data_IF_088622041620
#
_entry.id   IF_088622041620
#
_cell.length_a   1.000
_cell.length_b   1.000
_cell.length_c   1.000
_cell.angle_alpha   90.00
_cell.angle_beta   90.00
_cell.angle_gamma   90.00
#
_symmetry.space_group_name_H-M   'P 1'
#
loop_
_entity.id
_entity.type
_entity.pdbx_description
1 polymer ?
#
# COMPACT_ATOMS: atom_id res chain seq x y z
N UNK A 1 -51.53 15.08 -26.35
CA UNK A 1 -51.15 14.82 -25.36
C UNK A 1 -50.47 13.62 -25.21
N UNK A 2 -49.09 12.89 -25.09
CA UNK A 2 -47.87 13.11 -24.80
C UNK A 2 -48.06 13.55 -23.13
N UNK A 3 -46.79 12.66 -22.91
CA UNK A 3 -45.76 11.55 -23.05
C UNK A 3 -45.33 10.60 -22.52
N UNK A 4 -45.39 9.38 -23.11
CA UNK A 4 -44.29 8.53 -22.52
C UNK A 4 -43.33 8.62 -21.15
N UNK A 5 -42.81 7.64 -20.45
CA UNK A 5 -42.02 7.22 -19.58
C UNK A 5 -41.34 8.37 -18.29
N UNK A 6 -41.67 7.71 -17.64
CA UNK A 6 -40.61 8.62 -16.35
C UNK A 6 -39.97 7.96 -15.05
N UNK A 7 -39.69 6.38 -15.31
CA UNK A 7 -39.16 5.93 -14.79
C UNK A 7 -38.10 6.34 -14.20
N UNK A 8 -38.09 7.41 -13.27
CA UNK A 8 -36.45 7.81 -12.66
C UNK A 8 -35.86 7.00 -11.72
N UNK A 9 -34.90 6.34 -12.66
CA UNK A 9 -33.87 5.49 -11.85
C UNK A 9 -33.19 6.46 -11.63
N UNK A 10 -32.92 6.93 -10.02
CA UNK A 10 -32.19 7.61 -9.42
C UNK A 10 -30.76 6.33 -9.93
N UNK A 11 -30.38 7.01 -10.86
CA UNK A 11 -28.57 6.44 -11.66
C UNK A 11 -28.34 7.05 -10.87
N UNK A 12 -27.92 6.79 -8.75
CA UNK A 12 -27.11 7.70 -8.31
C UNK A 12 -25.67 6.94 -9.08
N UNK A 13 -24.47 7.87 -9.53
CA UNK A 13 -23.52 7.58 -10.06
C UNK A 13 -23.00 6.81 -9.04
N UNK A 14 -22.87 5.66 -8.70
CA UNK A 14 -22.02 4.83 -8.42
C UNK A 14 -20.67 4.54 -9.46
N UNK A 15 -20.52 5.04 -9.42
CA UNK A 15 -18.62 4.94 -10.03
C UNK A 15 -18.34 3.84 -11.06
N UNK A 16 -18.00 3.33 -11.99
CA UNK A 16 -17.91 2.79 -12.89
C UNK A 16 -17.53 1.48 -12.19
N UNK A 17 -17.96 -0.15 -12.15
CA UNK A 17 -17.58 -1.21 -11.53
C UNK A 17 -15.46 -0.86 -11.10
N UNK A 18 -14.97 -0.28 -11.67
CA UNK A 18 -13.66 0.05 -11.67
C UNK A 18 -13.07 0.76 -10.84
N UNK A 19 -13.92 2.16 -10.61
CA UNK A 19 -14.33 2.55 -9.42
C UNK A 19 -14.38 2.47 -8.25
N UNK A 20 -15.50 1.13 -8.26
CA UNK A 20 -15.48 0.89 -7.04
C UNK A 20 -14.19 -0.29 -7.25
N UNK A 21 -13.61 -0.84 -7.67
CA UNK A 21 -12.53 -1.89 -7.34
C UNK A 21 -11.13 -0.88 -6.82
N UNK A 22 -10.81 0.26 -7.78
CA UNK A 22 -10.05 1.22 -7.38
C UNK A 22 -9.97 1.85 -5.94
N UNK A 23 -11.18 1.90 -5.45
CA UNK A 23 -11.19 2.58 -3.77
C UNK A 23 -11.04 1.47 -3.09
N UNK A 24 -11.31 0.19 -3.31
CA UNK A 24 -11.10 -0.97 -2.58
C UNK A 24 -9.61 -1.24 -2.40
N UNK A 25 -9.18 -1.21 -3.89
CA UNK A 25 -7.54 -1.35 -3.53
C UNK A 25 -7.28 -0.02 -2.11
N UNK A 26 -7.17 0.86 -2.79
CA UNK A 26 -6.68 1.96 -1.92
C UNK A 26 -7.16 2.19 -0.46
N UNK A 27 -8.65 1.82 0.08
CA UNK A 27 -8.23 1.56 1.00
C UNK A 27 -8.29 0.32 1.68
N UNK A 28 -7.61 -0.93 0.84
CA UNK A 28 -7.19 -1.98 1.64
C UNK A 28 -5.63 -1.37 1.83
N UNK A 29 -4.70 -0.36 1.37
CA UNK A 29 -3.45 0.12 1.00
C UNK A 29 -3.54 0.71 2.66
N UNK A 30 -4.87 1.67 2.53
CA UNK A 30 -4.63 2.44 3.79
C UNK A 30 -4.92 1.68 4.99
N UNK A 31 -5.95 0.37 4.84
CA UNK A 31 -6.04 -0.22 6.08
C UNK A 31 -4.42 -0.97 6.47
N UNK A 32 -4.12 -1.71 5.48
CA UNK A 32 -2.73 -1.91 5.08
C UNK A 32 -1.66 -0.81 6.06
N UNK A 33 -1.46 0.33 6.29
CA UNK A 33 -0.57 1.34 6.19
C UNK A 33 -0.58 1.23 8.08
N UNK A 34 -2.67 1.47 8.46
CA UNK A 34 -3.31 1.48 9.91
C UNK A 34 -2.31 0.17 10.62
N UNK A 35 -2.88 -0.72 10.20
CA UNK A 35 -3.05 -2.18 10.68
C UNK A 35 -0.87 -2.43 10.33
N UNK A 36 -0.16 -1.77 9.97
CA UNK A 36 1.21 -2.51 9.89
C UNK A 36 2.12 -1.38 10.79
N UNK A 37 2.26 -3.11 11.67
CA UNK A 37 3.05 -2.38 12.79
C UNK A 37 4.54 -2.99 12.69
N UNK A 38 5.01 -1.23 12.16
CA UNK A 38 6.12 -1.45 12.09
C UNK A 38 7.56 -1.64 12.81
N UNK A 39 7.44 -1.06 14.16
CA UNK A 39 7.59 -1.62 15.27
C UNK A 39 8.18 -3.01 15.74
N UNK A 40 6.67 -3.58 15.76
CA UNK A 40 7.34 -4.85 15.72
C UNK A 40 8.17 -5.71 14.38
N UNK A 41 7.61 -5.40 13.17
CA UNK A 41 8.54 -5.66 12.09
C UNK A 41 10.08 -5.29 12.41
N UNK A 42 10.31 -4.32 12.81
CA UNK A 42 11.74 -4.20 13.26
C UNK A 42 12.18 -4.69 14.32
N UNK A 43 11.63 -5.13 15.31
CA UNK A 43 12.39 -6.16 16.52
C UNK A 43 12.26 -7.43 15.80
N UNK A 44 11.93 -7.91 14.78
CA UNK A 44 12.44 -9.07 14.35
C UNK A 44 13.97 -9.11 13.35
N UNK A 45 14.34 -7.59 13.31
CA UNK A 45 15.25 -7.22 12.54
C UNK A 45 16.52 -7.31 14.29
N UNK A 46 17.93 -7.49 13.71
CA UNK A 46 19.05 -7.86 14.79
C UNK A 46 19.24 -6.42 14.87
N UNK A 47 19.87 -6.11 16.45
CA UNK A 47 19.79 -4.90 16.54
C UNK A 47 20.90 -3.98 15.63
N UNK A 48 20.82 -2.96 15.55
CA UNK A 48 21.12 -1.56 14.29
C UNK A 48 23.05 -1.57 14.91
N UNK A 49 22.95 -2.06 16.25
CA UNK A 49 24.60 -1.55 16.77
C UNK A 49 24.94 -3.08 16.75
N UNK A 50 24.57 -4.20 16.35
CA UNK A 50 25.48 -5.54 16.45
C UNK A 50 25.22 -5.21 14.61
N UNK A 51 25.07 -4.85 13.82
CA UNK A 51 25.31 -4.43 12.04
C UNK A 51 26.64 -3.72 12.39
N UNK A 52 28.17 -4.21 11.95
CA UNK A 52 29.20 -3.54 12.35
C UNK A 52 29.22 -2.60 10.37
N UNK A 53 28.59 -3.08 9.94
CA UNK A 53 29.01 -3.04 8.33
C UNK A 53 27.42 -1.72 7.84
N UNK A 54 27.65 -1.15 7.63
CA UNK A 54 26.87 -0.09 6.66
C UNK A 54 25.87 -0.62 5.36
N UNK A 55 26.82 -1.87 4.70
CA UNK A 55 26.48 -2.65 3.40
C UNK A 55 25.28 -3.68 3.93
N UNK A 56 25.90 -4.28 4.83
CA UNK A 56 24.79 -5.46 6.10
C UNK A 56 23.39 -4.59 6.32
N UNK A 57 23.96 -3.64 6.57
CA UNK A 57 22.49 -2.83 7.44
C UNK A 57 21.78 -2.37 5.98
N UNK A 58 22.08 -2.01 4.62
CA UNK A 58 21.59 -1.59 3.58
C UNK A 58 20.93 -2.64 3.04
N UNK A 59 21.40 -3.90 2.97
CA UNK A 59 21.05 -5.39 2.90
C UNK A 59 20.06 -5.63 3.28
N UNK A 60 19.92 -5.71 4.58
CA UNK A 60 18.73 -5.82 5.87
C UNK A 60 17.62 -5.20 5.26
N UNK A 61 18.06 -3.66 5.36
CA UNK A 61 16.99 -2.83 4.98
C UNK A 61 16.54 -3.17 3.60
N UNK A 62 16.85 -3.27 2.74
CA UNK A 62 16.32 -4.05 1.24
C UNK A 62 15.72 -5.17 1.25
N UNK A 63 16.12 -5.97 2.21
CA UNK A 63 15.72 -7.63 2.68
C UNK A 63 14.10 -7.17 3.88
N UNK A 64 14.45 -5.79 4.27
CA UNK A 64 13.21 -5.62 5.13
C UNK A 64 12.33 -5.37 4.55
N UNK A 65 12.13 -4.30 3.68
CA UNK A 65 11.50 -3.12 2.20
C UNK A 65 10.81 -4.36 1.74
N UNK A 66 11.41 -5.13 0.97
CA UNK A 66 10.86 -6.02 0.06
C UNK A 66 10.36 -7.14 0.64
N UNK A 67 10.37 -7.47 2.15
CA UNK A 67 9.51 -8.04 2.35
C UNK A 67 8.07 -7.74 2.98
N UNK A 68 7.99 -5.98 3.67
CA UNK A 68 6.88 -5.69 3.30
C UNK A 68 6.02 -5.30 2.42
N UNK A 69 6.82 -4.98 1.38
CA UNK A 69 6.10 -5.04 -0.06
C UNK A 69 5.50 -6.24 -0.41
N UNK A 70 5.85 -7.46 -0.26
CA UNK A 70 5.21 -8.83 -0.40
C UNK A 70 4.51 -8.58 0.47
N UNK A 71 4.42 -8.60 1.70
CA UNK A 71 3.36 -8.85 2.69
C UNK A 71 1.94 -7.73 2.29
N UNK A 72 2.56 -6.48 1.50
CA UNK A 72 1.42 -5.69 1.29
C UNK A 72 0.82 -6.64 -0.05
N UNK A 73 1.61 -6.71 -0.94
CA UNK A 73 0.91 -7.24 -1.99
C UNK A 73 -0.30 -8.23 -2.03
N UNK A 74 0.15 -9.66 -1.32
CA UNK A 74 0.01 -10.44 -0.73
C UNK A 74 -1.64 -9.83 -0.05
N UNK A 75 -1.58 -9.11 1.10
CA UNK A 75 -2.07 -8.43 1.41
C UNK A 75 -3.25 -7.90 0.53
N UNK A 76 -3.33 -6.97 -0.04
CA UNK A 76 -3.58 -6.55 -1.59
C UNK A 76 -4.71 -8.05 -2.15
N UNK A 77 -3.49 -8.56 -3.23
CA UNK A 77 -4.35 -9.68 -3.23
C UNK A 77 -4.92 -10.48 -2.81
N UNK A 78 -5.62 -11.09 -1.43
CA UNK A 78 -6.58 -11.67 -1.02
C UNK A 78 -7.06 -10.86 -0.53
N UNK A 79 -7.70 -9.75 -0.53
CA UNK A 79 -8.65 -8.57 -0.47
C UNK A 79 -9.20 -8.30 -1.49
N UNK A 80 -8.34 -8.37 -2.71
CA UNK A 80 -8.97 -8.19 -4.23
C UNK A 80 -9.17 -9.05 -4.95
N UNK A 81 -9.60 -10.14 -4.63
CA UNK A 81 -9.64 -11.61 -5.17
C UNK A 81 -10.39 -11.22 -7.03
N UNK A 82 -10.92 -9.71 -6.86
CA UNK A 82 -10.80 -9.09 -8.83
C UNK A 82 -9.61 -9.76 -9.59
N UNK A 83 -8.78 -8.99 -8.97
CA UNK A 83 -7.38 -9.14 -10.09
C UNK A 83 -6.33 -10.20 -10.42
N UNK A 84 -6.05 -10.60 -11.25
CA UNK A 84 -5.35 -11.78 -12.06
C UNK A 84 -4.16 -11.36 -10.93
N UNK A 85 -3.18 -10.19 -10.84
CA UNK A 85 -2.41 -10.09 -10.07
C UNK A 85 -1.78 -8.69 -9.95
N UNK A 86 -1.27 -8.55 -8.77
CA UNK A 86 -0.41 -7.31 -8.64
C UNK A 86 -0.07 -5.98 -9.88
N UNK A 87 0.28 -6.33 -10.51
CA UNK A 87 0.64 -5.61 -11.78
C UNK A 87 -0.53 -4.89 -12.33
N UNK A 88 -1.49 -5.82 -12.34
CA UNK A 88 -2.90 -5.13 -12.71
C UNK A 88 -3.21 -3.94 -11.57
N UNK A 89 -3.31 -4.48 -10.44
CA UNK A 89 -3.31 -3.60 -9.74
C UNK A 89 -2.45 -2.17 -9.85
N UNK A 90 -1.17 -2.09 -9.78
CA UNK A 90 -0.29 -1.14 -9.47
C UNK A 90 -0.88 -0.63 -10.91
N UNK A 91 -1.00 -0.94 -12.38
CA UNK A 91 -1.37 -0.15 -13.16
C UNK A 91 -2.98 1.07 -12.98
N UNK A 92 -3.74 -0.26 -11.89
CA UNK A 92 -4.97 0.60 -12.13
C UNK A 92 -4.61 2.15 -10.70
N UNK A 93 -3.28 1.87 -10.05
CA UNK A 93 -3.36 2.92 -9.29
C UNK A 93 -2.52 3.96 -9.54
N UNK A 94 -1.26 3.68 -11.04
CA UNK A 94 -0.57 4.02 -11.52
C UNK A 94 -1.78 4.84 -12.70
N UNK A 95 -2.23 4.38 -13.16
CA UNK A 95 -3.61 5.61 -14.03
C UNK A 95 -4.47 6.43 -13.30
N UNK A 96 -4.37 6.32 -11.99
CA UNK A 96 -5.48 6.72 -11.19
C UNK A 96 -4.95 7.58 -10.18
N UNK A 97 -3.59 7.45 -10.26
CA UNK A 97 -2.28 8.62 -9.24
C UNK A 97 -2.74 9.72 -8.68
N UNK A 98 -3.56 10.17 -9.65
CA UNK A 98 -4.36 11.73 -9.06
C UNK A 98 -5.47 11.87 -8.41
N UNK A 99 -6.09 10.47 -8.42
CA UNK A 99 -7.11 10.53 -6.93
C UNK A 99 -6.49 9.65 -5.98
N UNK A 100 -5.47 9.54 -5.67
CA UNK A 100 -4.90 8.80 -4.68
C UNK A 100 -4.71 9.78 -3.39
N UNK A 101 -4.83 9.52 -2.17
CA UNK A 101 -3.75 10.81 -1.47
C UNK A 101 -2.34 10.30 -1.80
N UNK A 102 -2.12 11.96 -1.58
CA UNK A 102 -0.18 11.82 -1.56
C UNK A 102 0.82 11.12 -0.56
N UNK A 103 -0.08 10.67 0.29
CA UNK A 103 0.63 9.54 1.29
C UNK A 103 0.70 8.31 0.91
N UNK A 104 -0.66 8.16 0.29
CA UNK A 104 -0.65 6.56 0.39
C UNK A 104 0.09 6.70 -1.42
N UNK A 105 0.39 7.22 -2.24
CA UNK A 105 0.96 7.09 -3.26
C UNK A 105 2.76 7.04 -2.95
N UNK A 106 2.80 7.99 -2.11
CA UNK A 106 4.22 8.28 -1.69
C UNK A 106 4.49 6.77 -1.42
N UNK A 107 4.17 5.86 -0.45
CA UNK A 107 3.99 4.64 0.24
C UNK A 107 4.14 3.66 -1.05
N UNK A 108 3.50 3.67 -1.81
CA UNK A 108 3.57 2.92 -3.19
C UNK A 108 4.57 2.94 -3.69
N UNK A 109 4.65 4.47 -4.48
CA UNK A 109 5.67 4.31 -5.32
C UNK A 109 7.09 4.68 -4.81
N UNK A 110 7.67 5.27 -4.40
CA UNK A 110 8.75 5.40 -3.51
C UNK A 110 9.46 4.97 -2.37
N UNK A 111 8.10 3.61 -2.36
CA UNK A 111 8.82 2.61 -1.04
C UNK A 111 8.45 3.06 -0.05
N UNK A 112 7.42 1.97 0.68
CA UNK A 112 7.26 1.76 1.85
C UNK A 112 7.48 2.50 2.79
N UNK A 113 8.91 2.86 3.07
CA UNK A 113 9.60 3.57 3.85
C UNK A 113 10.90 4.19 3.47
N UNK A 114 11.19 4.94 3.95
CA UNK A 114 12.39 5.64 3.83
C UNK A 114 14.10 5.14 4.71
N UNK A 115 14.97 5.34 3.90
CA UNK A 115 16.26 4.69 4.95
C UNK A 115 16.28 5.33 5.95
N UNK A 116 16.19 6.53 5.48
CA UNK A 116 16.82 7.54 6.89
C UNK A 116 15.85 7.20 8.17
N UNK A 117 14.21 7.36 7.39
CA UNK A 117 13.15 7.23 8.76
C UNK A 117 13.35 5.83 9.44
N UNK A 118 13.33 5.08 8.60
CA UNK A 118 13.23 3.53 8.95
C UNK A 118 14.98 3.13 10.07
N UNK A 119 16.46 3.20 9.21
CA UNK A 119 16.72 3.54 10.42
C UNK A 119 17.14 4.62 11.41
N UNK A 120 16.74 5.48 11.77
CA UNK A 120 16.66 6.14 12.47
C UNK A 120 15.65 5.72 13.76
N UNK A 121 14.40 4.85 13.16
CA UNK A 121 13.65 4.08 13.90
C UNK A 121 13.77 2.59 14.85
N UNK A 122 14.40 2.04 13.62
CA UNK A 122 15.52 0.84 13.87
C UNK A 122 16.04 1.34 15.04
N UNK A 123 16.99 2.14 15.15
CA UNK A 123 17.90 2.32 16.21
C UNK A 123 17.27 2.73 17.54
N UNK A 124 16.00 3.33 17.65
CA UNK A 124 15.20 3.56 18.43
C UNK A 124 14.08 2.12 19.18
N UNK A 125 14.26 1.58 18.29
CA UNK A 125 13.30 0.15 18.54
C UNK A 125 14.59 -0.85 19.20
N UNK A 126 15.65 -0.71 18.88
CA UNK A 126 17.37 -1.69 19.46
C UNK A 126 18.31 -0.28 20.12
N UNK A 127 17.77 0.48 21.52
CA UNK A 127 18.78 1.16 21.88
C UNK A 127 20.16 0.43 21.88
#
# INVERSE_FOLDING_TARGET
MDTDDGCFVIEGDHGSPEDAAFDEVVGVIEDFMINFDLDGALRTLPPSHNVANDHERHTLFKNFVSNVERELDKHVMNQCPQFADVAQVGQLLESRKDEIDDGVWEFISEGCLDYVYLSARWASVHP
#
